data_IF_828910191779
#
_entry.id   IF_828910191779
#
_cell.length_a   1.000
_cell.length_b   1.000
_cell.length_c   1.000
_cell.angle_alpha   90.00
_cell.angle_beta   90.00
_cell.angle_gamma   90.00
#
_symmetry.space_group_name_H-M   'P 1'
#
loop_
_entity.id
_entity.type
_entity.pdbx_description
1 polymer ?
#
# COMPACT_ATOMS: atom_id res chain seq x y z
N UNK A 1 34.62 -18.23 17.35
CA UNK A 1 33.70 -18.22 16.07
C UNK A 1 34.80 -19.20 15.16
N UNK A 2 34.57 -19.38 13.99
CA UNK A 2 35.19 -19.39 12.77
C UNK A 2 35.95 -18.27 12.43
N UNK A 3 35.34 -17.77 12.20
CA UNK A 3 36.55 -16.42 11.86
C UNK A 3 37.03 -15.64 13.15
N UNK A 4 37.25 -15.80 14.27
CA UNK A 4 38.33 -15.56 15.11
C UNK A 4 39.27 -16.82 14.78
N UNK A 5 38.63 -17.49 14.85
CA UNK A 5 40.04 -19.14 14.74
C UNK A 5 40.64 -18.97 13.39
N UNK A 6 40.48 -18.51 11.95
CA UNK A 6 41.03 -17.59 11.11
C UNK A 6 41.66 -16.49 11.39
N UNK A 7 41.36 -15.48 12.20
CA UNK A 7 42.00 -14.23 12.19
C UNK A 7 43.14 -15.05 13.42
N UNK A 8 42.94 -15.22 14.57
CA UNK A 8 44.20 -16.15 15.23
C UNK A 8 45.47 -16.58 14.24
N UNK A 9 45.07 -17.39 13.47
CA UNK A 9 45.63 -18.23 12.73
C UNK A 9 46.45 -17.48 11.07
N UNK A 10 46.42 -16.06 11.54
CA UNK A 10 46.52 -15.36 10.34
C UNK A 10 46.41 -15.65 8.51
N UNK A 11 44.91 -15.97 8.82
CA UNK A 11 44.38 -16.87 7.48
C UNK A 11 43.67 -15.73 6.66
N UNK A 12 43.75 -14.30 7.02
CA UNK A 12 42.73 -13.25 5.98
C UNK A 12 43.94 -12.77 5.30
N UNK A 13 43.45 -12.89 3.89
CA UNK A 13 43.98 -12.06 2.63
C UNK A 13 44.45 -10.33 2.74
N UNK A 14 43.79 -10.01 3.65
CA UNK A 14 44.13 -8.22 3.99
C UNK A 14 43.19 -8.14 5.63
N UNK A 15 44.12 -7.52 6.32
CA UNK A 15 43.10 -6.75 7.12
C UNK A 15 42.93 -5.32 7.22
N UNK A 16 42.02 -4.96 7.17
CA UNK A 16 41.53 -3.82 7.24
C UNK A 16 40.87 -2.97 8.17
N UNK A 17 40.97 -1.89 8.62
CA UNK A 17 39.83 -1.16 9.97
C UNK A 17 38.59 -1.26 9.84
N UNK A 18 38.41 -1.76 10.84
CA UNK A 18 36.57 -1.58 10.42
C UNK A 18 35.80 -0.57 10.81
N UNK A 19 36.35 0.45 11.24
CA UNK A 19 35.39 2.04 10.57
C UNK A 19 35.72 2.64 9.57
N UNK A 20 36.87 1.78 8.87
CA UNK A 20 37.40 2.70 7.24
C UNK A 20 36.36 1.57 6.55
N UNK A 21 35.67 0.26 6.61
CA UNK A 21 34.69 -0.56 6.37
C UNK A 21 33.33 0.12 6.26
N UNK A 22 33.20 0.38 7.96
CA UNK A 22 31.93 1.09 8.19
C UNK A 22 31.80 2.11 7.28
N UNK A 23 32.55 3.77 7.15
CA UNK A 23 32.23 4.52 6.44
C UNK A 23 32.22 4.53 4.69
N UNK A 24 32.81 3.42 4.41
CA UNK A 24 32.81 2.89 3.16
C UNK A 24 31.38 2.69 2.58
N UNK A 25 30.54 1.87 3.48
CA UNK A 25 29.54 1.41 3.42
C UNK A 25 28.27 2.63 3.71
N UNK A 26 28.63 3.51 4.57
CA UNK A 26 27.46 4.76 4.58
C UNK A 26 27.55 5.40 3.61
N UNK A 27 28.99 5.99 3.05
CA UNK A 27 29.24 5.91 1.85
C UNK A 27 28.24 5.43 0.60
N UNK A 28 28.77 4.77 0.28
CA UNK A 28 27.90 3.78 -0.47
C UNK A 28 26.40 4.02 -0.28
N UNK A 29 25.67 3.94 0.44
CA UNK A 29 24.39 3.62 0.85
C UNK A 29 23.92 5.20 0.25
N UNK A 30 24.67 6.35 1.15
CA UNK A 30 24.29 7.84 0.52
C UNK A 30 23.99 8.15 -1.15
N UNK A 31 25.32 7.28 -1.59
CA UNK A 31 25.52 8.02 -3.19
C UNK A 31 24.32 6.95 -4.06
N UNK A 32 24.21 5.65 -3.44
CA UNK A 32 24.00 4.79 -4.39
C UNK A 32 22.51 3.66 -3.77
N UNK A 33 21.82 4.03 -2.47
CA UNK A 33 21.26 3.14 -1.75
C UNK A 33 21.57 2.23 -1.25
N UNK A 34 22.51 1.61 -1.79
CA UNK A 34 23.51 0.36 -1.73
C UNK A 34 24.56 0.08 -0.83
N UNK A 35 24.83 -1.49 -0.27
CA UNK A 35 24.53 -2.18 0.38
C UNK A 35 23.31 -2.07 1.23
N UNK A 36 22.38 -3.04 1.25
CA UNK A 36 20.76 -3.45 2.42
C UNK A 36 21.68 -3.75 3.30
N UNK A 37 21.16 -3.10 4.46
CA UNK A 37 21.50 -4.16 5.99
C UNK A 37 20.74 -4.11 6.66
N UNK A 38 20.44 -5.42 7.21
CA UNK A 38 19.61 -5.99 7.39
C UNK A 38 19.97 -6.71 8.84
N UNK A 39 19.26 -6.56 10.39
CA UNK A 39 19.61 -6.83 11.41
C UNK A 39 19.24 -8.25 11.52
N UNK A 40 20.18 -9.49 11.33
CA UNK A 40 20.28 -11.06 11.56
C UNK A 40 19.07 -11.24 12.81
N UNK A 41 19.89 -10.90 14.14
CA UNK A 41 18.77 -10.88 15.01
C UNK A 41 18.12 -10.81 15.65
N UNK A 42 17.36 -9.44 14.87
CA UNK A 42 16.03 -8.55 15.37
C UNK A 42 14.83 -10.05 13.84
N UNK A 43 15.59 -10.20 12.77
CA UNK A 43 14.71 -10.89 11.52
C UNK A 43 14.72 -12.19 12.33
N UNK A 44 15.72 -13.06 12.78
CA UNK A 44 15.46 -14.35 13.47
C UNK A 44 14.31 -14.14 15.00
N UNK A 45 14.52 -13.22 15.58
CA UNK A 45 13.76 -12.86 16.68
C UNK A 45 12.44 -13.21 16.72
N UNK A 46 11.85 -12.38 15.62
CA UNK A 46 10.58 -11.49 14.89
C UNK A 46 10.15 -12.97 13.97
N UNK A 47 10.50 -14.22 13.47
CA UNK A 47 10.80 -14.56 11.94
C UNK A 47 9.13 -15.70 12.89
N UNK A 48 8.21 -16.59 12.11
CA UNK A 48 7.58 -17.23 12.26
C UNK A 48 7.70 -18.49 11.83
N UNK A 49 9.18 -18.28 10.99
CA UNK A 49 10.15 -19.71 11.30
C UNK A 49 11.22 -19.72 11.73
N UNK A 50 11.25 -18.55 13.09
CA UNK A 50 12.34 -19.81 13.79
C UNK A 50 12.35 -20.45 14.34
N UNK A 51 11.55 -21.35 14.83
CA UNK A 51 11.65 -22.82 15.25
C UNK A 51 12.30 -23.76 14.19
N UNK A 52 12.72 -23.41 13.21
CA UNK A 52 13.28 -24.45 12.02
C UNK A 52 14.91 -24.11 12.22
N UNK A 53 15.27 -22.96 12.79
CA UNK A 53 16.81 -22.98 12.67
C UNK A 53 17.00 -20.86 12.82
N UNK A 54 18.50 -20.71 12.32
CA UNK A 54 18.51 -19.36 12.01
C UNK A 54 18.77 -19.13 10.61
N UNK A 55 17.86 -18.21 10.19
CA UNK A 55 18.05 -17.56 8.93
C UNK A 55 19.34 -16.81 8.66
N UNK A 56 20.09 -16.90 7.63
CA UNK A 56 21.16 -15.97 7.45
C UNK A 56 21.31 -15.32 6.23
N UNK A 57 20.28 -15.24 5.95
CA UNK A 57 20.25 -14.45 4.29
C UNK A 57 19.03 -13.89 4.00
N UNK A 58 18.61 -13.26 3.17
CA UNK A 58 17.74 -12.60 2.49
C UNK A 58 17.41 -12.49 1.24
N UNK A 59 16.85 -12.71 0.34
CA UNK A 59 16.53 -12.53 -0.76
C UNK A 59 17.37 -10.88 -1.66
N UNK A 60 17.55 -10.69 -2.96
CA UNK A 60 18.39 -9.46 -3.69
C UNK A 60 17.67 -8.13 -2.88
N UNK A 61 16.18 -8.22 -2.61
CA UNK A 61 15.36 -7.39 -2.31
C UNK A 61 15.02 -7.20 -0.93
N UNK A 62 15.44 -7.79 0.10
CA UNK A 62 15.74 -8.65 1.37
C UNK A 62 13.71 -7.81 1.65
N UNK A 63 13.23 -8.20 0.84
CA UNK A 63 11.44 -8.39 1.56
C UNK A 63 11.14 -9.72 1.54
N UNK A 64 12.36 -11.09 1.44
CA UNK A 64 12.46 -12.44 1.89
C UNK A 64 13.32 -12.64 2.90
N UNK A 65 12.70 -13.20 4.64
CA UNK A 65 13.46 -14.01 5.16
C UNK A 65 12.89 -14.99 5.58
N UNK A 66 13.49 -15.53 4.87
CA UNK A 66 13.22 -17.52 4.94
C UNK A 66 14.26 -18.11 5.31
N UNK A 67 13.83 -19.22 5.86
CA UNK A 67 14.78 -20.64 6.52
C UNK A 67 15.37 -21.07 5.29
N UNK A 68 16.82 -20.95 5.03
CA UNK A 68 17.52 -22.30 4.05
C UNK A 68 18.96 -22.77 5.09
N UNK A 69 18.83 -23.99 4.47
CA UNK A 69 20.12 -25.24 4.79
C UNK A 69 20.51 -26.01 4.25
N UNK A 70 21.30 -26.87 4.68
CA UNK A 70 21.82 -27.87 3.00
C UNK A 70 20.76 -28.88 2.52
N UNK A 71 19.56 -28.96 3.29
CA UNK A 71 18.40 -29.48 2.70
C UNK A 71 17.82 -28.86 1.82
N UNK A 72 17.49 -27.69 2.17
CA UNK A 72 15.88 -27.12 1.55
C UNK A 72 16.33 -25.46 1.40
N UNK A 73 15.96 -24.84 0.37
CA UNK A 73 16.64 -23.56 -0.41
C UNK A 73 15.26 -23.24 -0.28
N UNK A 74 15.14 -21.58 0.27
CA UNK A 74 13.76 -20.71 0.44
C UNK A 74 13.52 -20.55 -1.26
N UNK A 75 11.82 -20.26 -1.46
CA UNK A 75 11.51 -19.66 -2.66
C UNK A 75 10.50 -18.35 -2.47
N UNK A 76 10.44 -17.69 -2.78
CA UNK A 76 9.52 -16.36 -3.41
C UNK A 76 8.17 -16.98 -4.02
N UNK A 77 7.12 -16.96 -3.22
CA UNK A 77 5.69 -17.21 -4.26
C UNK A 77 5.06 -15.65 -3.94
N UNK A 78 5.14 -14.71 -4.96
CA UNK A 78 4.70 -13.35 -5.42
C UNK A 78 3.79 -12.43 -5.86
N UNK A 79 2.89 -12.11 -5.14
CA UNK A 79 2.13 -11.72 -5.58
C UNK A 79 1.80 -9.80 -5.15
N UNK A 80 1.43 -9.03 -5.96
CA UNK A 80 1.57 -7.48 -5.36
C UNK A 80 -0.36 -7.01 -5.58
N UNK A 81 -1.09 -6.32 -4.67
CA UNK A 81 -2.42 -5.70 -5.00
C UNK A 81 -2.41 -4.81 -5.41
N UNK A 82 -2.75 -3.76 -6.43
CA UNK A 82 -2.55 -2.81 -6.57
C UNK A 82 -4.00 -1.72 -5.83
N UNK A 83 -3.29 -1.21 -4.74
CA UNK A 83 -4.31 -0.20 -3.87
C UNK A 83 -4.85 0.85 -4.23
N UNK A 84 -4.22 1.44 -5.35
CA UNK A 84 -5.32 2.94 -6.18
C UNK A 84 -6.76 2.12 -6.73
N UNK A 85 -7.05 0.79 -6.61
CA UNK A 85 -8.28 0.19 -6.91
C UNK A 85 -9.46 0.47 -6.04
N UNK A 86 -8.80 0.62 -4.79
CA UNK A 86 -9.84 0.12 -3.58
C UNK A 86 -10.19 1.58 -2.94
N UNK A 87 -9.15 3.18 -3.74
CA UNK A 87 -10.33 4.05 -3.69
C UNK A 87 -11.78 4.55 -4.10
N UNK A 88 -12.44 4.75 -3.32
CA UNK A 88 -14.00 5.35 -3.80
C UNK A 88 -14.25 6.13 -3.48
N UNK A 89 -14.65 7.02 -4.64
CA UNK A 89 -15.41 8.45 -4.69
C UNK A 89 -16.64 8.20 -4.35
N UNK A 90 -17.67 8.55 -2.80
CA UNK A 90 -18.63 8.45 -2.39
C UNK A 90 -19.42 9.13 -3.17
N UNK A 91 -20.64 8.75 -4.08
CA UNK A 91 -21.18 9.58 -4.67
C UNK A 91 -23.00 10.04 -3.41
N UNK A 92 -22.72 11.38 -4.27
CA UNK A 92 -24.02 11.82 -3.16
C UNK A 92 -25.51 11.50 -4.22
N UNK A 93 -26.49 11.32 -3.06
CA UNK A 93 -27.48 10.26 -3.32
C UNK A 93 -28.55 11.52 -3.78
N UNK A 94 -28.36 12.05 -5.09
CA UNK A 94 -29.61 13.22 -5.49
C UNK A 94 -30.78 12.54 -5.96
N UNK A 95 -31.47 12.81 -5.55
CA UNK A 95 -32.97 12.39 -6.19
C UNK A 95 -33.46 12.95 -7.20
N UNK A 96 -33.15 14.13 -7.87
CA UNK A 96 -33.53 14.70 -8.74
C UNK A 96 -32.59 14.99 -10.08
N UNK A 97 -31.44 14.13 -10.17
CA UNK A 97 -30.38 14.28 -11.18
C UNK A 97 -30.77 15.15 -12.55
N UNK A 98 -31.89 15.48 -13.26
CA UNK A 98 -31.74 16.82 -14.19
C UNK A 98 -32.47 17.79 -13.00
N UNK A 99 -32.35 17.99 -12.07
CA UNK A 99 -32.55 19.43 -11.33
C UNK A 99 -31.24 19.81 -9.95
N UNK A 100 -30.37 19.30 -10.73
CA UNK A 100 -28.91 19.65 -9.55
C UNK A 100 -29.19 21.31 -9.62
N UNK A 101 -28.74 22.66 -8.85
CA UNK A 101 -28.61 23.75 -8.80
C UNK A 101 -26.87 24.24 -7.48
N UNK A 102 -26.72 25.19 -8.18
CA UNK A 102 -25.48 25.69 -7.68
C UNK A 102 -26.12 27.25 -7.59
N UNK A 103 -25.80 27.59 -6.40
CA UNK A 103 -25.57 29.45 -6.15
C UNK A 103 -24.63 29.42 -6.08
N UNK A 104 -23.98 30.76 -6.90
CA UNK A 104 -22.66 31.33 -6.56
C UNK A 104 -22.67 32.66 -6.71
N UNK A 105 -21.40 33.31 -6.74
CA UNK A 105 -21.57 35.17 -6.72
C UNK A 105 -19.66 35.23 -7.33
N UNK A 106 -19.99 35.79 -8.04
CA UNK A 106 -18.99 37.00 -8.85
C UNK A 106 -17.42 36.68 -7.91
N UNK A 107 -16.10 36.73 -8.06
CA UNK A 107 -14.88 36.48 -7.25
C UNK A 107 -14.64 35.86 -6.13
N UNK A 108 -15.86 34.49 -6.49
CA UNK A 108 -15.98 33.77 -4.88
C UNK A 108 -14.79 32.76 -5.15
N UNK A 109 -13.80 32.70 -4.63
CA UNK A 109 -13.01 31.26 -4.94
C UNK A 109 -13.79 29.92 -4.08
N UNK A 110 -14.54 29.97 -3.12
CA UNK A 110 -14.99 28.83 -2.82
C UNK A 110 -16.13 28.22 -3.79
N UNK A 111 -16.92 29.19 -4.35
CA UNK A 111 -17.82 28.80 -5.65
C UNK A 111 -16.73 28.33 -7.11
N UNK A 112 -15.32 28.47 -6.85
CA UNK A 112 -14.83 27.74 -7.89
C UNK A 112 -14.39 26.68 -6.93
N UNK A 113 -14.20 26.47 -5.89
CA UNK A 113 -13.84 25.45 -5.65
C UNK A 113 -14.75 24.15 -5.61
N UNK A 114 -16.22 24.64 -5.22
CA UNK A 114 -16.86 23.68 -5.44
C UNK A 114 -17.56 23.43 -6.71
N UNK A 115 -17.48 24.28 -7.67
CA UNK A 115 -17.68 23.90 -9.16
C UNK A 115 -16.28 22.77 -9.53
N UNK A 116 -15.05 22.93 -9.35
CA UNK A 116 -14.28 22.03 -9.42
C UNK A 116 -14.11 20.46 -8.94
N UNK A 117 -15.21 21.03 -8.14
CA UNK A 117 -15.48 19.40 -6.77
C UNK A 117 -16.45 18.64 -7.61
N UNK A 118 -17.09 19.50 -8.04
CA UNK A 118 -18.68 18.67 -8.78
C UNK A 118 -17.89 18.34 -10.18
N UNK A 119 -17.31 19.00 -10.92
CA UNK A 119 -17.13 18.86 -12.39
C UNK A 119 -15.71 16.95 -11.77
N UNK A 120 -14.91 17.23 -11.02
CA UNK A 120 -13.81 16.11 -10.92
C UNK A 120 -14.64 14.54 -10.32
N UNK A 121 -16.03 15.18 -10.11
CA UNK A 121 -17.05 13.76 -9.62
C UNK A 121 -18.52 13.82 -10.65
N UNK A 122 -18.01 14.34 -11.70
CA UNK A 122 -18.47 14.12 -13.11
C UNK A 122 -20.51 14.36 -12.44
N UNK A 123 -20.08 15.42 -11.61
CA UNK A 123 -21.91 16.12 -11.46
C UNK A 123 -22.17 17.15 -12.73
N UNK A 124 -23.25 16.84 -13.00
CA UNK A 124 -23.98 18.01 -13.80
C UNK A 124 -24.90 19.07 -13.04
N UNK A 125 -24.89 20.12 -13.41
CA UNK A 125 -25.19 21.30 -12.48
C UNK A 125 -26.15 22.61 -13.11
N UNK A 126 -27.03 23.10 -12.72
CA UNK A 126 -27.45 24.57 -13.43
C UNK A 126 -26.45 25.32 -12.43
N UNK A 127 -25.74 26.61 -12.98
CA UNK A 127 -24.96 27.60 -12.15
C UNK A 127 -26.09 28.42 -12.14
N UNK A 128 -26.81 29.15 -11.27
CA UNK A 128 -27.71 30.31 -11.40
C UNK A 128 -26.47 31.20 -10.16
N UNK A 129 -26.72 32.31 -10.00
CA UNK A 129 -25.46 33.52 -10.13
C UNK A 129 -26.67 34.40 -8.94
N UNK A 130 -26.01 34.66 -7.60
CA UNK A 130 -26.55 35.78 -6.52
C UNK A 130 -25.61 37.28 -7.10
N UNK A 131 -26.63 37.87 -7.40
CA UNK A 131 -25.81 39.06 -7.22
C UNK A 131 -25.93 39.77 -6.35
N UNK A 132 -24.74 41.03 -5.75
CA UNK A 132 -24.42 41.57 -4.47
C UNK A 132 -25.26 41.79 -3.87
N UNK A 133 -26.54 43.10 -4.50
CA UNK A 133 -27.64 43.26 -4.09
C UNK A 133 -29.02 42.72 -3.56
N UNK A 134 -29.03 41.46 -4.33
CA UNK A 134 -29.86 40.25 -3.80
C UNK A 134 -29.41 39.37 -2.72
N UNK A 135 -28.32 39.65 -2.43
CA UNK A 135 -27.45 38.26 -1.44
C UNK A 135 -28.50 38.58 -0.04
N UNK A 136 -28.37 39.61 -0.01
CA UNK A 136 -29.32 39.32 1.45
C UNK A 136 -30.74 38.93 1.53
N UNK A 137 -31.68 39.21 0.69
CA UNK A 137 -32.72 38.25 0.20
C UNK A 137 -32.70 37.00 -0.21
N UNK A 138 -31.49 36.91 -0.84
CA UNK A 138 -31.38 35.24 -1.04
C UNK A 138 -30.86 34.67 0.15
N UNK A 139 -30.20 35.41 1.48
CA UNK A 139 -30.10 34.42 2.38
C UNK A 139 -31.68 34.38 3.54
N UNK A 140 -31.94 35.38 3.33
CA UNK A 140 -33.00 34.99 4.57
C UNK A 140 -34.12 33.91 3.55
N UNK A 141 -34.48 33.84 1.82
CA UNK A 141 -35.35 33.13 1.35
C UNK A 141 -34.77 31.92 1.55
N UNK A 142 -33.42 31.39 1.66
CA UNK A 142 -32.80 30.47 1.35
C UNK A 142 -32.37 29.76 2.59
N UNK A 143 -32.22 30.42 3.68
CA UNK A 143 -32.10 30.42 5.04
C UNK A 143 -30.24 29.38 5.01
N UNK A 144 -29.77 30.24 4.42
CA UNK A 144 -27.98 30.19 4.40
C UNK A 144 -27.43 31.53 4.46
N UNK A 145 -26.44 31.48 5.12
CA UNK A 145 -25.32 32.52 5.39
C UNK A 145 -24.34 33.01 3.67
N UNK A 146 -24.25 31.92 3.40
CA UNK A 146 -23.10 31.99 2.34
C UNK A 146 -23.59 31.31 0.94
N UNK A 147 -22.71 31.39 -0.30
CA UNK A 147 -22.21 30.97 -1.06
C UNK A 147 -21.06 30.55 -1.11
N UNK A 148 -20.61 29.06 -1.88
CA UNK A 148 -21.79 28.10 -3.19
C UNK A 148 -22.60 27.11 -2.05
N UNK A 149 -23.61 27.40 -2.56
CA UNK A 149 -24.45 26.41 -1.78
C UNK A 149 -25.11 25.35 -3.04
N UNK A 150 -25.41 24.00 -2.89
CA UNK A 150 -25.78 23.05 -4.19
C UNK A 150 -26.77 22.39 -3.47
N UNK A 151 -27.88 22.35 -4.40
CA UNK A 151 -29.49 21.91 -4.31
C UNK A 151 -29.75 20.81 -4.82
N UNK A 152 -30.32 19.88 -4.88
CA UNK A 152 -30.92 18.88 -5.72
C UNK A 152 -32.43 19.03 -5.09
N UNK A 153 -32.90 19.79 -6.46
CA UNK A 153 -34.29 20.46 -6.61
C UNK A 153 -34.19 21.46 -5.77
N UNK A 154 -35.28 21.32 -4.58
CA UNK A 154 -35.52 21.89 -3.44
C UNK A 154 -34.71 21.83 -2.06
N UNK A 155 -34.33 20.24 -2.39
CA UNK A 155 -33.37 20.25 -1.28
C UNK A 155 -31.97 20.72 -0.96
N UNK A 156 -32.05 21.73 -0.24
CA UNK A 156 -30.21 22.03 0.08
C UNK A 156 -29.41 20.73 0.46
N UNK A 157 -28.72 20.68 -0.13
CA UNK A 157 -27.14 19.58 0.17
C UNK A 157 -26.17 20.44 1.19
N UNK A 158 -26.02 21.52 0.93
CA UNK A 158 -25.23 22.20 1.27
C UNK A 158 -24.22 23.36 0.30
N UNK A 159 -23.30 23.80 1.30
CA UNK A 159 -22.05 24.93 1.03
C UNK A 159 -20.71 23.90 0.81
N UNK A 160 -20.02 24.57 0.48
CA UNK A 160 -18.76 23.38 -0.08
C UNK A 160 -17.91 22.73 0.49
N UNK A 161 -18.05 22.81 2.39
CA UNK A 161 -16.88 22.18 3.04
C UNK A 161 -18.09 21.00 3.47
N UNK A 162 -19.50 20.99 3.32
CA UNK A 162 -20.35 19.97 3.64
C UNK A 162 -20.27 18.95 2.10
N UNK A 163 -20.29 19.70 0.88
CA UNK A 163 -20.43 18.75 -0.10
C UNK A 163 -18.98 18.12 -0.25
N UNK A 164 -17.64 18.89 -0.06
CA UNK A 164 -16.67 18.35 -0.05
C UNK A 164 -16.41 17.04 0.58
N UNK A 165 -16.81 17.38 2.04
CA UNK A 165 -16.88 16.61 3.09
C UNK A 165 -17.42 14.60 2.34
N UNK A 166 -18.98 15.19 1.69
CA UNK A 166 -19.39 13.62 1.05
C UNK A 166 -19.19 13.67 -0.05
N UNK A 167 -18.44 13.93 -0.99
CA UNK A 167 -17.45 13.45 -2.19
C UNK A 167 -15.83 13.19 -1.56
N UNK A 168 -15.56 13.06 -0.70
CA UNK A 168 -14.13 12.95 -0.33
C UNK A 168 -14.37 11.35 -0.33
N UNK A 169 -12.88 10.91 -1.15
CA UNK A 169 -12.84 9.60 -1.29
C UNK A 169 -12.74 8.98 -0.26
N UNK A 170 -12.84 7.60 -0.46
CA UNK A 170 -12.56 6.83 0.91
C UNK A 170 -12.41 5.23 0.88
N UNK A 171 -11.22 4.27 1.41
CA UNK A 171 -10.28 3.63 0.69
C UNK A 171 -11.75 2.19 1.38
N UNK A 172 -11.95 1.66 0.03
CA UNK A 172 -12.31 0.13 0.91
C UNK A 172 -11.90 -0.89 1.15
N UNK A 173 -11.47 -1.26 2.72
CA UNK A 173 -11.41 -2.02 3.29
C UNK A 173 -11.45 -3.27 3.34
N UNK A 174 -13.07 -3.57 3.06
CA UNK A 174 -13.83 -4.80 2.72
C UNK A 174 -13.91 -4.89 1.31
N UNK A 175 -13.44 -4.47 0.05
CA UNK A 175 -13.11 -5.23 -1.14
C UNK A 175 -11.38 -5.61 -0.97
N UNK A 176 -10.54 -5.20 -0.13
CA UNK A 176 -9.41 -5.29 0.03
C UNK A 176 -8.62 -6.17 0.99
N UNK A 177 -10.16 -6.88 1.81
CA UNK A 177 -9.70 -7.86 2.56
C UNK A 177 -10.48 -9.00 1.48
N UNK A 178 -11.40 -8.99 1.06
CA UNK A 178 -11.71 -9.86 0.08
C UNK A 178 -10.51 -10.14 -1.33
N UNK A 179 -10.07 -9.20 -2.01
CA UNK A 179 -9.32 -9.34 -2.61
C UNK A 179 -7.63 -9.82 -2.04
N UNK A 180 -7.65 -9.71 -1.13
CA UNK A 180 -6.22 -10.18 -0.16
C UNK A 180 -6.75 -12.07 -0.23
N UNK A 181 -7.98 -12.63 0.49
CA UNK A 181 -8.22 -14.12 0.51
C UNK A 181 -8.08 -14.67 -0.90
N UNK A 182 -8.32 -14.28 -2.23
CA UNK A 182 -8.82 -14.68 -2.97
C UNK A 182 -7.00 -14.96 -3.90
N UNK A 183 -6.59 -13.76 -2.81
CA UNK A 183 -4.64 -13.95 -3.92
C UNK A 183 -3.94 -14.99 -2.75
N UNK A 184 -4.55 -15.38 -1.59
CA UNK A 184 -4.23 -15.77 -0.55
C UNK A 184 -4.30 -17.47 -1.01
N UNK A 185 -5.58 -17.87 -1.59
CA UNK A 185 -5.86 -18.82 -2.03
C UNK A 185 -4.87 -19.33 -3.72
N UNK A 186 -4.71 -18.25 -4.28
CA UNK A 186 -4.16 -18.57 -5.37
C UNK A 186 -2.59 -18.53 -5.33
N UNK A 187 -1.83 -18.09 -4.35
CA UNK A 187 -0.64 -18.37 -4.08
C UNK A 187 -0.58 -19.60 -3.48
N UNK A 188 -1.27 -20.55 -3.00
CA UNK A 188 -1.41 -21.41 -2.59
C UNK A 188 -1.45 -22.37 -3.74
N UNK A 189 -2.37 -22.22 -4.46
CA UNK A 189 -2.22 -23.28 -5.71
C UNK A 189 -1.17 -23.25 -6.44
N UNK A 190 -0.28 -21.84 -6.88
CA UNK A 190 0.85 -21.85 -7.50
C UNK A 190 1.96 -22.40 -6.64
N UNK A 191 2.14 -22.56 -5.80
CA UNK A 191 3.09 -23.35 -4.92
C UNK A 191 2.91 -25.25 -5.31
N UNK A 192 1.76 -25.42 -4.88
CA UNK A 192 1.52 -27.04 -5.94
C UNK A 192 1.64 -27.03 -7.55
N UNK A 193 1.61 -26.02 -8.05
CA UNK A 193 1.50 -26.70 -9.70
C UNK A 193 2.73 -25.14 -9.73
N UNK A 194 3.74 -25.21 -9.60
CA UNK A 194 5.06 -24.47 -10.04
C UNK A 194 6.41 -25.10 -9.91
N UNK A 195 6.96 -24.55 -11.29
CA UNK A 195 8.76 -25.64 -11.42
C UNK A 195 9.36 -25.18 -10.96
N UNK A 196 10.05 -26.36 -9.86
CA UNK A 196 11.06 -26.20 -9.14
C UNK A 196 12.51 -26.49 -9.84
N UNK A 197 13.01 -25.56 -9.74
CA UNK A 197 14.29 -25.95 -10.28
C UNK A 197 15.39 -26.45 -9.77
N UNK A 198 14.71 -27.12 -8.69
CA UNK A 198 15.50 -27.86 -7.41
C UNK A 198 15.07 -28.68 -6.70
N UNK A 199 15.48 -30.10 -6.23
CA UNK A 199 14.51 -30.82 -5.64
C UNK A 199 14.54 -29.66 -3.45
N UNK A 200 15.45 -28.98 -3.97
CA UNK A 200 16.19 -28.49 -2.06
C UNK A 200 14.70 -27.54 -2.22
N UNK A 201 14.47 -26.58 -3.32
CA UNK A 201 13.77 -25.21 -3.32
C UNK A 201 12.40 -26.10 -3.33
N UNK A 202 11.85 -27.47 -3.99
CA UNK A 202 11.04 -27.78 -3.93
C UNK A 202 10.45 -28.49 -2.34
N UNK A 203 11.14 -29.03 -2.26
CA UNK A 203 11.70 -29.47 -0.25
C UNK A 203 11.29 -28.05 0.40
N UNK A 204 11.88 -26.81 0.70
CA UNK A 204 11.17 -25.65 1.41
C UNK A 204 10.04 -25.17 1.05
N UNK A 205 9.68 -25.35 -0.21
CA UNK A 205 7.93 -24.65 -0.83
C UNK A 205 7.22 -25.77 -0.43
N UNK A 206 7.20 -27.10 0.11
CA UNK A 206 5.98 -28.04 0.26
C UNK A 206 6.07 -27.98 1.24
N UNK A 207 7.67 -27.86 2.44
CA UNK A 207 7.28 -28.07 3.89
C UNK A 207 6.67 -26.82 4.57
N UNK A 208 6.94 -25.61 3.54
CA UNK A 208 6.79 -24.31 5.01
C UNK A 208 5.79 -23.63 4.02
N UNK A 209 5.20 -23.85 2.57
CA UNK A 209 4.24 -23.11 1.71
C UNK A 209 4.32 -21.83 1.87
N UNK A 210 5.62 -21.03 2.18
CA UNK A 210 5.56 -19.16 2.23
C UNK A 210 5.08 -18.54 0.89
N UNK A 211 4.27 -17.45 1.75
CA UNK A 211 3.63 -16.84 0.23
C UNK A 211 4.13 -15.24 0.73
N UNK A 212 4.59 -14.40 -0.30
CA UNK A 212 4.60 -12.77 -0.15
C UNK A 212 3.79 -11.96 -0.43
N UNK A 213 2.94 -11.56 0.02
CA UNK A 213 1.42 -11.02 -0.93
C UNK A 213 2.24 -8.87 -0.43
N UNK A 214 2.19 -8.50 -1.76
CA UNK A 214 2.66 -7.35 -1.39
C UNK A 214 1.76 -6.32 -2.38
N UNK A 215 2.43 -4.34 -2.10
CA UNK A 215 1.08 -3.98 -2.53
C UNK A 215 2.29 -2.99 -3.90
N UNK A 216 1.30 -2.14 -4.50
CA UNK A 216 1.71 -1.15 -5.44
C UNK A 216 0.76 -0.16 -5.76
N UNK A 217 1.06 1.06 -6.14
CA UNK A 217 0.31 2.20 -5.96
C UNK A 217 0.10 3.10 -4.61
N UNK A 218 0.78 2.75 -3.62
CA UNK A 218 0.04 3.50 -2.11
C UNK A 218 0.27 4.86 -2.25
N UNK A 219 1.54 5.56 -2.94
CA UNK A 219 1.34 7.16 -3.35
C UNK A 219 0.21 7.00 -4.46
N UNK A 220 -0.18 6.32 -5.34
CA UNK A 220 -1.17 6.82 -6.02
C UNK A 220 -2.71 6.95 -5.42
N UNK A 221 -2.64 6.29 -3.82
CA UNK A 221 -3.85 5.73 -3.01
C UNK A 221 -3.76 6.87 -2.44
N UNK A 222 -2.77 7.72 -1.91
CA UNK A 222 -2.93 9.10 -1.44
C UNK A 222 -2.87 10.33 -2.19
N UNK A 223 -2.58 9.85 -3.32
CA UNK A 223 -3.18 10.93 -4.60
C UNK A 223 -4.31 11.60 -4.72
N UNK A 224 -4.99 9.74 -4.62
CA UNK A 224 -6.68 9.70 -4.91
C UNK A 224 -7.03 10.41 -3.96
N UNK A 225 -6.98 10.13 -2.67
CA UNK A 225 -7.92 10.38 -1.01
C UNK A 225 -7.34 11.46 -0.84
N UNK A 226 -6.44 12.44 -1.66
CA UNK A 226 -6.11 13.85 -1.60
C UNK A 226 -5.31 13.95 -0.32
N UNK A 227 -3.99 12.86 0.20
CA UNK A 227 -3.72 12.68 1.26
C UNK A 227 -2.36 13.12 1.24
N UNK A 228 -1.78 13.51 1.90
CA UNK A 228 0.03 13.88 1.72
C UNK A 228 0.89 12.73 2.16
N UNK A 229 1.68 12.42 1.51
CA UNK A 229 2.19 10.99 1.68
C UNK A 229 3.10 11.10 3.50
N UNK A 230 3.71 12.20 3.55
CA UNK A 230 4.28 12.76 5.01
C UNK A 230 3.21 12.35 6.14
N UNK A 231 1.63 12.56 5.82
CA UNK A 231 1.08 13.32 7.03
C UNK A 231 0.60 11.91 8.08
N UNK A 232 0.18 12.46 9.29
CA UNK A 232 -0.42 11.60 10.54
C UNK A 232 -1.50 10.25 9.58
N UNK A 233 -2.55 11.16 8.83
CA UNK A 233 -3.58 10.93 8.03
C UNK A 233 -2.83 9.88 7.07
N UNK A 234 -2.23 9.91 6.15
CA UNK A 234 -1.19 8.68 5.74
C UNK A 234 -1.04 7.38 6.84
N UNK A 235 -0.15 8.20 7.71
CA UNK A 235 0.51 6.81 8.45
C UNK A 235 -0.90 5.98 8.89
N UNK A 236 -2.49 6.45 9.13
CA UNK A 236 -3.39 6.03 9.68
C UNK A 236 -3.75 5.01 8.94
N UNK A 237 -3.97 5.50 7.50
CA UNK A 237 -4.41 4.90 6.12
C UNK A 237 -3.60 3.40 6.33
N UNK A 238 -2.10 3.76 6.04
CA UNK A 238 -1.40 2.84 5.59
C UNK A 238 -1.07 1.69 6.90
N UNK A 239 -1.33 1.60 8.01
CA UNK A 239 -1.56 0.89 9.04
C UNK A 239 -2.58 0.21 9.01
N UNK A 240 -3.59 0.61 8.69
CA UNK A 240 -4.94 0.13 8.10
C UNK A 240 -5.14 -1.11 7.06
N UNK A 241 -4.31 -0.47 5.89
CA UNK A 241 -4.37 -1.31 4.82
C UNK A 241 -3.65 -2.71 4.86
N UNK A 242 -2.35 -2.55 5.95
CA UNK A 242 -1.19 -3.69 6.04
C UNK A 242 -2.01 -4.86 7.18
N UNK A 243 -2.74 -4.02 8.14
CA UNK A 243 -3.60 -4.51 9.10
C UNK A 243 -4.86 -5.32 8.42
N UNK A 244 -5.76 -5.40 7.29
CA UNK A 244 -6.55 -5.63 6.36
C UNK A 244 -6.15 -7.17 5.66
N UNK A 245 -5.00 -6.59 5.33
CA UNK A 245 -4.05 -7.29 4.36
C UNK A 245 -4.04 -8.89 5.22
N UNK A 246 -3.03 -8.70 6.33
CA UNK A 246 -2.65 -9.21 7.33
C UNK A 246 -3.34 -10.34 8.13
N UNK A 247 -4.60 -9.60 8.01
CA UNK A 247 -6.08 -9.87 8.64
C UNK A 247 -6.44 -11.51 7.82
N UNK A 248 -6.47 -10.91 6.42
CA UNK A 248 -7.54 -11.62 5.44
C UNK A 248 -6.25 -12.97 4.97
N UNK A 249 -5.20 -13.08 4.85
CA UNK A 249 -4.33 -13.57 4.28
C UNK A 249 -4.40 -14.78 5.63
N UNK A 250 -4.08 -14.73 6.63
CA UNK A 250 -3.82 -14.99 8.23
C UNK A 250 -5.20 -16.07 7.78
N UNK A 251 -6.77 -15.23 7.96
CA UNK A 251 -8.23 -16.01 7.97
C UNK A 251 -8.05 -17.06 6.64
N UNK A 252 -7.83 -16.98 5.27
CA UNK A 252 -7.73 -17.28 4.30
C UNK A 252 -6.36 -18.53 4.54
N UNK A 253 -5.83 -18.35 5.24
CA UNK A 253 -4.35 -19.63 5.05
C UNK A 253 -5.04 -20.37 6.44
N UNK A 254 -5.81 -19.71 7.41
CA UNK A 254 -6.14 -20.89 8.15
C UNK A 254 -7.40 -21.80 7.95
N UNK A 255 -8.59 -20.72 7.15
CA UNK A 255 -9.80 -21.62 6.54
C UNK A 255 -9.00 -22.61 5.56
N UNK A 256 -7.81 -22.31 4.59
CA UNK A 256 -7.47 -23.28 4.12
C UNK A 256 -6.74 -24.48 4.98
N UNK A 257 -5.97 -24.24 5.78
CA UNK A 257 -5.30 -25.36 6.33
C UNK A 257 -6.75 -26.29 7.39
N UNK A 258 -7.81 -25.67 7.52
CA UNK A 258 -8.94 -26.76 7.91
C UNK A 258 -9.44 -27.59 7.27
N UNK A 259 -9.26 -27.50 5.97
CA UNK A 259 -9.18 -28.51 4.57
C UNK A 259 -8.35 -29.39 4.42
N UNK A 260 -6.86 -28.66 4.41
CA UNK A 260 -5.82 -29.30 3.81
C UNK A 260 -5.02 -29.62 4.76
N UNK A 261 -4.84 -29.36 6.09
CA UNK A 261 -4.06 -29.32 6.90
C UNK A 261 -2.93 -28.02 7.15
N UNK A 262 -2.59 -27.94 8.27
CA UNK A 262 -1.84 -26.65 8.56
C UNK A 262 -0.17 -27.02 7.59
N UNK A 263 0.67 -25.97 7.07
CA UNK A 263 2.29 -26.47 6.64
C UNK A 263 2.90 -27.36 7.51
N UNK A 264 3.82 -28.31 7.19
CA UNK A 264 4.30 -29.06 7.76
C UNK A 264 5.23 -29.02 8.99
N UNK A 265 5.63 -28.17 9.19
CA UNK A 265 6.58 -27.14 10.20
C UNK A 265 6.09 -26.10 10.90
N UNK A 266 4.58 -26.46 10.89
CA UNK A 266 3.69 -25.50 11.66
C UNK A 266 4.06 -25.62 13.24
N UNK A 267 3.73 -27.02 13.92
CA UNK A 267 4.13 -26.97 15.31
C UNK A 267 5.74 -26.29 16.16
N UNK A 268 5.23 -25.74 16.39
CA UNK A 268 6.53 -25.21 17.47
C UNK A 268 6.84 -23.65 16.95
N UNK A 269 6.18 -23.29 15.82
CA UNK A 269 6.35 -21.88 15.22
C UNK A 269 5.46 -21.28 16.31
N UNK A 270 5.71 -19.67 16.28
CA UNK A 270 5.41 -18.60 16.99
C UNK A 270 3.22 -18.56 16.54
N UNK A 271 2.88 -18.87 15.29
CA UNK A 271 1.63 -18.88 15.28
C UNK A 271 0.93 -20.47 15.76
N UNK A 272 1.55 -21.16 16.24
CA UNK A 272 1.33 -22.49 16.59
C UNK A 272 0.50 -22.15 18.41
N UNK A 273 1.52 -21.13 18.79
CA UNK A 273 1.23 -20.63 20.25
C UNK A 273 -0.06 -19.33 20.06
N UNK A 274 -0.51 -18.68 19.24
CA UNK A 274 -0.83 -17.71 18.71
C UNK A 274 -0.08 -16.26 18.84
N UNK A 275 0.77 -16.81 18.38
CA UNK A 275 2.05 -15.29 18.30
C UNK A 275 1.53 -15.18 17.17
N UNK A 276 1.41 -14.00 16.47
CA UNK A 276 1.71 -13.55 15.02
C UNK A 276 2.29 -11.93 15.33
N UNK A 277 2.82 -11.40 14.26
CA UNK A 277 3.47 -11.08 13.84
C UNK A 277 3.92 -9.64 14.42
N UNK A 278 2.77 -8.97 14.50
CA UNK A 278 2.72 -7.46 15.56
C UNK A 278 2.86 -7.82 17.18
N UNK A 279 2.55 -9.33 17.49
CA UNK A 279 2.76 -9.06 18.80
C UNK A 279 4.64 -9.53 19.15
N UNK A 280 5.12 -9.77 18.42
CA UNK A 280 6.81 -10.23 18.11
C UNK A 280 7.18 -8.95 17.82
N UNK A 281 6.77 -7.93 17.67
CA UNK A 281 7.20 -6.39 17.10
C UNK A 281 6.73 -5.73 18.61
N UNK A 282 6.27 -6.16 19.53
CA UNK A 282 5.37 -5.08 20.68
C UNK A 282 4.61 -4.30 19.99
N UNK A 283 3.87 -4.11 18.81
CA UNK A 283 2.86 -3.58 18.58
C UNK A 283 1.51 -3.95 19.01
N UNK A 284 0.99 -2.71 19.10
CA UNK A 284 -0.65 -3.21 19.90
C UNK A 284 -1.28 -3.24 18.35
N UNK A 285 -2.75 -3.70 18.02
CA UNK A 285 -3.67 -4.06 17.17
C UNK A 285 -5.32 -3.63 18.16
N UNK A 286 -6.25 -2.99 17.42
CA UNK A 286 -6.96 -2.67 17.93
C UNK A 286 -8.39 -3.63 17.35
N UNK A 287 -8.98 -3.93 18.08
CA UNK A 287 -10.56 -5.38 17.90
C UNK A 287 -11.46 -4.55 17.04
N UNK A 288 -11.28 -3.26 17.15
CA UNK A 288 -12.41 -2.43 16.31
C UNK A 288 -12.98 -2.48 15.25
N UNK A 289 -12.00 -3.19 14.13
CA UNK A 289 -12.48 -3.59 12.46
C UNK A 289 -12.48 -5.06 12.80
N UNK A 290 -11.00 -6.07 13.26
CA UNK A 290 -11.10 -7.36 13.20
C UNK A 290 -10.67 -7.99 15.10
N UNK A 291 -11.57 -9.23 14.81
CA UNK A 291 -11.88 -9.79 16.42
C UNK A 291 -10.12 -10.87 16.18
N UNK A 292 -9.29 -10.02 16.48
CA UNK A 292 -7.94 -10.62 16.36
C UNK A 292 -7.72 -11.73 17.38
N UNK A 293 -8.38 -12.14 18.57
CA UNK A 293 -8.37 -12.90 19.92
C UNK A 293 -9.45 -14.14 19.37
N UNK A 294 -10.38 -13.94 18.36
CA UNK A 294 -10.53 -14.62 17.70
C UNK A 294 -10.00 -15.89 17.02
N UNK A 295 -9.10 -14.52 15.72
CA UNK A 295 -8.53 -15.78 14.85
C UNK A 295 -7.23 -16.31 15.31
N UNK A 296 -7.19 -15.74 16.54
CA UNK A 296 -5.79 -16.32 17.05
C UNK A 296 -6.21 -17.73 17.91
N UNK A 297 -7.36 -18.27 18.23
CA UNK A 297 -7.44 -18.98 19.20
C UNK A 297 -8.31 -19.95 17.58
N UNK A 298 -8.73 -19.77 16.95
CA UNK A 298 -9.10 -20.58 15.85
C UNK A 298 -7.66 -20.65 15.12
N UNK A 299 -6.76 -20.25 15.15
CA UNK A 299 -5.55 -20.59 14.42
C UNK A 299 -4.94 -21.58 15.25
N UNK A 300 -4.61 -21.36 16.51
CA UNK A 300 -4.27 -22.50 17.24
C UNK A 300 -4.69 -23.69 17.30
N UNK A 301 -6.09 -23.42 17.11
CA UNK A 301 -6.78 -25.08 16.94
C UNK A 301 -6.52 -25.85 15.61
N UNK A 302 -6.79 -24.76 14.54
CA UNK A 302 -6.78 -25.46 13.48
C UNK A 302 -5.16 -25.58 12.17
N UNK A 303 -4.64 -24.44 13.20
CA UNK A 303 -3.42 -23.74 12.05
C UNK A 303 -3.79 -23.20 11.06
N UNK A 304 -2.61 -22.68 10.28
CA UNK A 304 -2.30 -22.46 9.21
C UNK A 304 -1.71 -22.69 7.93
N UNK A 305 -2.08 -22.72 6.73
CA UNK A 305 -1.66 -22.99 5.49
C UNK A 305 -0.27 -22.80 5.26
N UNK A 306 0.00 -21.36 5.17
CA UNK A 306 0.99 -21.02 5.27
C UNK A 306 2.21 -20.42 6.25
N UNK A 307 3.35 -20.53 5.86
CA UNK A 307 4.37 -20.07 7.18
C UNK A 307 4.76 -18.69 7.08
N UNK A 308 4.57 -17.74 6.10
CA UNK A 308 4.95 -16.14 5.80
C UNK A 308 3.37 -15.79 4.75
N UNK A 309 3.21 -15.28 4.73
CA UNK A 309 2.13 -14.25 4.50
C UNK A 309 2.23 -13.24 3.09
N UNK A 310 3.05 -11.75 4.33
CA UNK A 310 3.55 -10.73 3.70
C UNK A 310 4.49 -10.26 3.22
N UNK A 311 4.83 -9.84 2.15
CA UNK A 311 6.65 -9.66 1.90
C UNK A 311 6.24 -8.30 0.61
N UNK A 312 6.34 -6.97 0.98
CA UNK A 312 6.06 -5.91 0.34
C UNK A 312 7.62 -5.85 -0.69
N UNK A 313 7.19 -6.70 -2.44
CA UNK A 313 8.20 -6.56 -2.92
C UNK A 313 8.31 -5.40 -3.75
N UNK A 314 9.56 -5.41 -4.46
CA UNK A 314 9.75 -3.38 -5.33
C UNK A 314 8.40 -3.19 -6.39
N UNK A 315 7.61 -4.41 -7.05
CA UNK A 315 6.74 -4.12 -7.98
C UNK A 315 7.58 -3.64 -9.14
N UNK A 316 8.85 -3.61 -9.88
CA UNK A 316 9.44 -3.06 -10.98
C UNK A 316 8.73 -3.38 -12.50
N UNK A 317 8.28 -4.20 -12.33
CA UNK A 317 7.15 -4.52 -13.95
C UNK A 317 6.04 -4.28 -13.50
N UNK A 318 5.26 -5.19 -12.63
CA UNK A 318 4.01 -5.47 -12.00
C UNK A 318 3.50 -3.96 -11.78
N UNK A 319 3.84 -2.62 -11.15
CA UNK A 319 3.54 -1.38 -10.69
C UNK A 319 3.22 -0.77 -12.40
N UNK A 320 3.94 -0.86 -13.63
CA UNK A 320 4.02 -0.05 -14.67
C UNK A 320 2.95 -1.20 -15.48
N UNK A 321 3.15 -2.27 -15.82
CA UNK A 321 1.78 -2.95 -16.27
C UNK A 321 0.08 -2.34 -16.08
N UNK A 322 0.35 -2.03 -14.26
CA UNK A 322 -1.27 -1.57 -14.36
C UNK A 322 -1.24 -0.14 -13.29
N UNK A 323 -0.52 1.05 -14.55
CA UNK A 323 0.14 2.04 -14.59
C UNK A 323 -0.05 3.02 -12.78
N UNK A 324 0.33 1.94 -12.14
CA UNK A 324 0.92 2.81 -10.55
C UNK A 324 2.18 3.07 -10.56
N UNK A 325 2.64 3.67 -9.29
CA UNK A 325 3.76 4.34 -8.59
C UNK A 325 4.62 2.41 -7.89
N UNK A 326 5.59 2.13 -7.55
CA UNK A 326 6.13 1.43 -7.26
C UNK A 326 6.04 0.87 -5.91
N UNK A 327 5.51 0.04 -5.74
CA UNK A 327 5.26 -0.87 -4.05
C UNK A 327 4.75 0.47 -3.19
N UNK A 328 4.95 0.61 -2.25
CA UNK A 328 4.98 1.67 -1.18
C UNK A 328 5.36 2.78 -1.20
N UNK A 329 6.41 3.02 -2.40
CA UNK A 329 7.22 4.32 -2.47
C UNK A 329 6.44 5.33 -2.69
N UNK A 330 7.31 6.82 -2.18
CA UNK A 330 6.74 8.03 -3.24
C UNK A 330 6.93 8.67 -4.25
N UNK A 331 5.59 9.17 -4.53
CA UNK A 331 6.46 9.76 -6.07
C UNK A 331 8.07 10.52 -6.08
N UNK A 332 8.78 10.08 -6.79
CA UNK A 332 10.58 10.97 -6.41
C UNK A 332 10.75 12.25 -7.54
N UNK A 333 9.99 12.11 -8.38
CA UNK A 333 9.74 13.33 -9.05
C UNK A 333 8.27 12.85 -10.48
N UNK A 334 8.09 14.25 -10.87
CA UNK A 334 6.73 14.43 -11.45
C UNK A 334 6.57 14.27 -12.57
N UNK A 335 7.61 14.40 -13.57
CA UNK A 335 8.46 13.90 -15.00
C UNK A 335 9.92 13.35 -14.87
N UNK A 336 9.87 12.14 -15.33
CA UNK A 336 11.28 11.76 -15.38
C UNK A 336 11.03 10.55 -16.80
N UNK A 337 12.32 9.89 -17.32
CA UNK A 337 12.08 9.17 -18.55
C UNK A 337 12.91 7.52 -17.49
N UNK A 338 11.71 7.15 -18.49
CA UNK A 338 12.06 5.73 -18.13
C UNK A 338 12.82 4.96 -19.26
N UNK A 339 14.27 4.24 -19.38
CA UNK A 339 14.51 3.32 -20.48
C UNK A 339 13.83 1.92 -20.16
N UNK A 340 13.97 1.37 -21.14
CA UNK A 340 13.30 0.08 -21.11
C UNK A 340 14.23 -0.48 -22.60
N UNK A 341 13.94 -1.43 -22.75
CA UNK A 341 14.57 -2.69 -24.12
C UNK A 341 14.01 -2.01 -25.39
N UNK A 342 13.18 -1.76 -25.62
CA UNK A 342 11.76 -1.45 -26.44
C UNK A 342 12.03 0.86 -26.48
N UNK A 343 13.14 1.30 -25.71
CA UNK A 343 12.98 2.37 -26.12
C UNK A 343 12.71 3.64 -24.48
N UNK A 344 13.50 4.86 -24.73
CA UNK A 344 13.26 5.53 -23.66
C UNK A 344 11.60 6.13 -23.60
N UNK A 345 10.97 6.66 -22.53
CA UNK A 345 9.51 7.28 -22.23
C UNK A 345 9.83 8.01 -20.98
N UNK A 346 9.16 9.32 -21.66
CA UNK A 346 8.81 10.20 -20.38
C UNK A 346 7.33 9.82 -19.92
N UNK A 347 7.42 9.81 -18.73
CA UNK A 347 6.81 9.24 -17.65
C UNK A 347 6.18 10.80 -17.25
N UNK A 348 4.91 11.03 -16.69
CA UNK A 348 4.55 11.95 -15.83
C UNK A 348 3.44 11.44 -14.95
N UNK A 349 3.71 12.13 -13.73
CA UNK A 349 2.33 12.12 -12.49
C UNK A 349 1.28 12.30 -13.18
N UNK A 350 0.58 11.56 -13.42
CA UNK A 350 -0.83 11.57 -13.78
C UNK A 350 -1.85 12.05 -13.23
N UNK A 351 -1.43 11.90 -12.00
CA UNK A 351 -2.38 12.79 -11.09
C UNK A 351 -2.13 14.19 -10.72
N UNK A 352 -0.85 14.65 -10.64
CA UNK A 352 -0.73 16.26 -11.02
C UNK A 352 -1.05 16.33 -12.16
N UNK A 353 -1.40 15.96 -12.97
CA UNK A 353 -1.31 16.23 -14.80
C UNK A 353 -2.77 16.44 -14.53
N UNK A 354 -4.03 15.37 -14.45
CA UNK A 354 -5.29 15.71 -14.31
C UNK A 354 -5.49 16.57 -13.03
N UNK A 355 -5.13 17.19 -12.07
CA UNK A 355 -5.23 17.91 -11.53
C UNK A 355 -4.93 19.61 -11.78
N UNK A 356 -3.89 19.37 -12.35
CA UNK A 356 -4.25 20.96 -13.64
C UNK A 356 -4.81 20.84 -14.55
N UNK A 357 -5.38 19.81 -15.18
CA UNK A 357 -5.92 20.15 -16.47
C UNK A 357 -7.86 20.53 -15.76
N UNK A 358 -8.05 19.71 -14.13
CA UNK A 358 -9.10 19.99 -13.73
C UNK A 358 -9.38 21.47 -13.20
N UNK A 359 -8.43 22.31 -12.71
CA UNK A 359 -8.58 23.53 -12.26
C UNK A 359 -7.36 24.94 -13.54
N UNK A 360 -7.63 24.16 -14.66
CA UNK A 360 -7.31 24.86 -16.23
C UNK A 360 -6.02 25.61 -16.03
N UNK A 361 -5.16 24.63 -14.77
CA UNK A 361 -3.87 25.58 -15.58
C UNK A 361 -2.93 24.46 -16.17
N UNK A 362 -3.07 23.37 -16.97
CA UNK A 362 -2.56 22.50 -18.02
C UNK A 362 -2.24 23.87 -19.60
N UNK A 363 -0.99 23.78 -19.35
CA UNK A 363 -0.92 24.17 -20.63
C UNK A 363 0.98 24.66 -20.95
N UNK A 364 1.36 25.21 -22.28
CA UNK A 364 2.14 24.75 -22.56
C UNK A 364 3.33 25.56 -21.92
N UNK A 365 3.11 26.27 -21.50
CA UNK A 365 4.45 27.16 -20.51
C UNK A 365 4.23 26.64 -19.02
N UNK A 366 3.83 25.86 -18.36
CA UNK A 366 3.25 24.51 -17.05
C UNK A 366 4.18 23.88 -17.68
N UNK A 367 3.76 23.00 -18.49
CA UNK A 367 4.13 21.78 -19.09
C UNK A 367 5.66 22.20 -19.06
N UNK A 368 6.22 22.97 -20.26
CA UNK A 368 7.67 23.51 -20.11
C UNK A 368 8.63 24.18 -18.77
N UNK A 369 7.43 24.46 -17.82
CA UNK A 369 8.33 25.03 -16.24
C UNK A 369 8.50 23.03 -15.07
N UNK A 370 7.51 22.57 -16.20
CA UNK A 370 7.78 21.25 -15.06
C UNK A 370 8.84 20.32 -15.74
N UNK A 371 9.08 20.58 -16.94
CA UNK A 371 10.36 19.58 -17.41
C UNK A 371 11.80 20.34 -17.04
N UNK A 372 11.70 21.86 -16.60
CA UNK A 372 12.88 22.57 -16.78
C UNK A 372 13.45 22.41 -15.21
N UNK A 373 12.32 22.10 -14.25
CA UNK A 373 12.45 21.82 -12.83
C UNK A 373 12.33 20.25 -12.73
#
# INVERSE_FOLDING_TARGET
>A
TLYEEYENKNMGMKTINARDVWFKILDSQSETGVPYLLYKDACNKKSNQKNLGTIKSSNLCCEIVEYSDDNETAVCNLASIALSKFVKTPSIPFKHLDNIKIYTKNNCNWCLMMKNELKKNNISYKEEKVEVEDFESFKKQHDVETVPQLYDGDDLIGGYSKVAELLKPVFDYDELHKITKIVTNNLNKVIDINFYPTVKTKTSNMRNRPIGIGVQGLADTFALMNIPFHSEQAAIVNKQIFETMYHAALEKSMEIAKIEGPYNSFNGSPASQGILQFDMWNEKVSNDRYDWDKLKDEIKENGIRNSLLLAPMPTASTSQILGNNECFEPFTSNIYVRRTIAGEFIIINKHLLQELINIGLWNEETKQQMVKY
#
